data_IF_160847818576
#
_entry.id   IF_160847818576
#
_cell.length_a   1.000
_cell.length_b   1.000
_cell.length_c   1.000
_cell.angle_alpha   90.00
_cell.angle_beta   90.00
_cell.angle_gamma   90.00
#
_symmetry.space_group_name_H-M   'P 1'
#
loop_
_entity.id
_entity.type
_entity.pdbx_description
1 polymer ?
#
# COMPACT_ATOMS: atom_id res chain seq x y z
N UNK A 1 -19.24 8.65 -16.42
CA UNK A 1 -18.43 8.31 -16.19
C UNK A 1 -16.61 8.99 -15.59
N UNK A 2 -16.71 8.85 -14.99
CA UNK A 2 -15.26 9.61 -14.73
C UNK A 2 -14.02 8.95 -15.95
N UNK A 3 -13.21 9.99 -16.53
CA UNK A 3 -11.87 9.24 -17.14
C UNK A 3 -10.80 9.91 -16.80
N UNK A 4 -9.69 9.35 -17.48
CA UNK A 4 -8.45 9.63 -16.24
C UNK A 4 -8.73 11.60 -16.81
N UNK A 5 -8.84 12.38 -17.75
CA UNK A 5 -8.94 13.01 -18.03
C UNK A 5 -9.83 14.47 -16.97
N UNK A 6 -11.44 14.12 -16.83
CA UNK A 6 -11.74 14.46 -15.95
C UNK A 6 -11.60 14.66 -14.37
N UNK A 7 -11.03 13.39 -14.05
CA UNK A 7 -10.24 13.04 -12.57
C UNK A 7 -8.55 14.34 -12.59
N UNK A 8 -8.27 14.17 -13.66
CA UNK A 8 -7.02 14.80 -13.57
C UNK A 8 -6.17 16.13 -13.95
N UNK A 9 -7.24 16.71 -15.45
CA UNK A 9 -6.79 17.71 -16.40
C UNK A 9 -8.17 18.63 -16.71
N UNK A 10 -9.42 17.88 -16.60
CA UNK A 10 -10.91 18.21 -16.70
C UNK A 10 -11.36 19.82 -15.95
N UNK A 11 -11.68 21.00 -16.80
CA UNK A 11 -12.78 21.49 -15.39
C UNK A 11 -14.07 21.19 -15.14
N UNK A 12 -14.11 21.29 -13.55
CA UNK A 12 -15.67 20.85 -13.15
C UNK A 12 -16.50 22.70 -12.96
N UNK A 13 -17.52 22.81 -12.44
CA UNK A 13 -18.40 23.68 -11.79
C UNK A 13 -17.37 24.53 -11.32
N UNK A 14 -16.52 24.09 -9.84
CA UNK A 14 -15.55 24.87 -9.42
C UNK A 14 -14.04 25.01 -9.91
N UNK A 15 -13.86 24.54 -10.64
CA UNK A 15 -12.17 24.24 -11.02
C UNK A 15 -11.89 24.46 -12.79
N UNK A 16 -11.04 25.26 -12.83
CA UNK A 16 -11.25 25.53 -14.51
C UNK A 16 -9.70 23.79 -14.99
N UNK A 17 -10.10 23.49 -16.44
CA UNK A 17 -9.00 22.70 -17.10
C UNK A 17 -7.50 23.70 -16.54
N UNK A 18 -6.78 22.53 -16.25
CA UNK A 18 -5.17 22.40 -16.77
C UNK A 18 -4.71 21.40 -16.86
N UNK A 19 -3.65 22.28 -17.60
CA UNK A 19 -2.30 21.01 -17.80
C UNK A 19 -1.40 20.05 -17.10
N UNK A 20 -1.12 20.90 -15.81
CA UNK A 20 -0.65 20.09 -14.32
C UNK A 20 -1.52 19.25 -14.06
N UNK A 21 -1.19 18.18 -14.27
CA UNK A 21 -1.65 16.71 -13.78
C UNK A 21 -1.46 16.49 -12.22
N UNK A 22 -0.17 17.36 -11.77
CA UNK A 22 -0.18 17.52 -10.57
C UNK A 22 -1.18 18.16 -9.27
N UNK A 23 -1.61 18.55 -9.92
CA UNK A 23 -2.65 19.42 -8.80
C UNK A 23 -3.37 19.37 -7.95
N UNK A 24 -4.12 18.05 -8.27
CA UNK A 24 -4.83 17.46 -7.60
C UNK A 24 -4.53 16.01 -6.92
N UNK A 25 -3.05 15.50 -7.13
CA UNK A 25 -2.35 14.81 -6.54
C UNK A 25 -2.16 15.02 -4.71
N UNK A 26 -2.83 14.17 -3.43
CA UNK A 26 -2.43 14.31 -2.51
C UNK A 26 -1.15 13.46 -2.01
N UNK A 27 -1.18 11.92 -2.58
CA UNK A 27 0.18 11.02 -2.29
C UNK A 27 0.89 10.98 -4.05
N UNK A 28 2.29 10.92 -3.28
CA UNK A 28 2.75 10.31 -4.57
C UNK A 28 3.31 8.90 -3.95
N UNK A 29 2.87 7.79 -4.95
CA UNK A 29 2.88 6.33 -5.08
C UNK A 29 4.03 5.56 -5.76
N UNK A 30 4.96 6.34 -6.17
CA UNK A 30 5.93 6.17 -7.14
C UNK A 30 6.87 5.18 -5.70
N UNK A 31 7.72 6.25 -4.99
CA UNK A 31 8.77 5.88 -4.20
C UNK A 31 8.69 4.53 -3.09
N UNK A 32 9.11 3.91 -2.34
CA UNK A 32 8.97 2.73 -1.48
C UNK A 32 8.07 2.82 -0.99
N UNK A 33 8.26 3.65 -0.40
CA UNK A 33 7.29 4.46 1.28
C UNK A 33 6.64 5.58 0.47
N UNK A 34 5.06 5.48 0.38
CA UNK A 34 4.40 6.80 -0.21
C UNK A 34 4.24 7.63 0.66
N UNK A 35 4.98 9.29 0.42
CA UNK A 35 4.71 10.34 0.97
C UNK A 35 3.25 11.41 0.60
N UNK A 36 2.71 12.08 1.43
CA UNK A 36 1.79 13.21 1.51
C UNK A 36 2.97 14.58 0.31
N UNK A 37 2.52 14.65 -0.65
CA UNK A 37 2.89 16.32 -1.65
C UNK A 37 3.03 16.94 -0.39
N UNK A 38 4.00 18.46 -0.93
CA UNK A 38 3.64 19.50 -0.29
C UNK A 38 2.16 20.10 -0.40
N UNK A 39 1.32 21.01 0.39
CA UNK A 39 0.24 21.04 0.01
C UNK A 39 -0.89 19.88 -0.50
N UNK A 40 -0.83 18.93 -0.11
CA UNK A 40 -1.26 17.68 -0.08
C UNK A 40 -3.11 17.88 0.37
N UNK A 41 -3.32 19.12 1.56
CA UNK A 41 -4.10 19.23 1.87
C UNK A 41 -5.08 19.95 0.63
N UNK A 42 -5.12 20.93 0.22
CA UNK A 42 -5.63 21.56 -0.76
C UNK A 42 -5.64 20.70 -1.76
N UNK A 43 -4.45 19.64 -2.44
CA UNK A 43 -5.08 19.06 -3.59
C UNK A 43 -5.97 18.22 -3.30
N UNK A 44 -5.81 17.56 -2.15
CA UNK A 44 -7.18 16.51 -1.32
C UNK A 44 -8.33 17.21 -2.21
N UNK A 45 -8.66 18.27 -1.39
CA UNK A 45 -9.83 19.12 -1.58
C UNK A 45 -9.95 19.57 -3.11
N UNK A 46 -8.61 19.39 -3.64
CA UNK A 46 -9.61 19.90 -5.20
C UNK A 46 -9.82 18.83 -6.08
N UNK A 47 -9.15 18.00 -5.50
CA UNK A 47 -9.68 16.31 -6.04
C UNK A 47 -10.93 15.72 -5.47
N UNK A 48 -11.45 16.00 -4.32
CA UNK A 48 -12.79 15.87 -3.65
C UNK A 48 -13.28 16.67 -4.21
N UNK A 49 -13.78 17.75 -4.92
CA UNK A 49 -14.15 19.05 -5.47
C UNK A 49 -14.44 18.69 -6.85
N UNK A 50 -14.46 17.37 -7.03
CA UNK A 50 -14.67 16.62 -8.57
C UNK A 50 -15.34 15.33 -8.66
N UNK A 51 -14.81 14.67 -6.97
CA UNK A 51 -15.95 13.37 -6.82
C UNK A 51 -16.89 13.97 -6.74
N UNK A 52 -17.31 15.47 -5.84
CA UNK A 52 -18.16 16.24 -5.35
C UNK A 52 -19.47 16.33 -6.32
N UNK A 53 -19.37 16.37 -8.06
CA UNK A 53 -20.04 16.83 -9.04
C UNK A 53 -20.67 15.56 -9.39
N UNK A 54 -20.44 14.67 -8.81
CA UNK A 54 -21.30 13.13 -9.02
C UNK A 54 -21.76 12.27 -7.30
N UNK A 55 -20.64 12.99 -6.25
CA UNK A 55 -20.87 12.20 -5.25
C UNK A 55 -21.28 12.36 -4.02
N UNK A 56 -22.22 12.18 -3.07
CA UNK A 56 -22.46 12.82 -1.84
C UNK A 56 -21.13 12.92 -0.81
N UNK A 57 -20.84 14.08 -0.04
CA UNK A 57 -19.67 13.84 0.92
C UNK A 57 -19.16 12.65 1.62
N UNK A 58 -20.27 12.13 1.96
CA UNK A 58 -19.89 10.93 3.13
C UNK A 58 -19.57 9.86 2.17
N UNK A 59 -19.73 9.43 1.24
CA UNK A 59 -19.27 8.33 -0.07
C UNK A 59 -17.84 9.14 -0.34
N UNK A 60 -17.44 10.54 -0.64
CA UNK A 60 -16.15 10.64 -0.86
C UNK A 60 -14.75 10.66 0.27
N UNK A 61 -15.73 10.83 1.53
CA UNK A 61 -14.70 10.76 2.88
C UNK A 61 -14.49 9.39 2.88
N UNK A 62 -15.36 8.75 3.09
CA UNK A 62 -15.34 7.05 3.45
C UNK A 62 -13.97 6.65 2.36
N UNK A 63 -14.72 7.02 0.93
CA UNK A 63 -13.30 6.33 -0.31
C UNK A 63 -11.99 6.64 0.07
N UNK A 64 -11.61 8.17 0.78
CA UNK A 64 -10.43 8.73 0.97
C UNK A 64 -9.89 8.43 1.76
N UNK A 65 -10.98 7.83 3.48
CA UNK A 65 -10.33 7.27 4.76
C UNK A 65 -9.70 5.84 3.99
N UNK A 66 -10.50 5.23 3.57
CA UNK A 66 -10.21 3.75 2.80
C UNK A 66 -8.94 3.78 1.88
N UNK A 67 -8.60 4.50 1.48
CA UNK A 67 -7.50 4.70 0.44
C UNK A 67 -5.85 5.07 1.05
N UNK A 68 -6.36 6.11 2.18
CA UNK A 68 -5.56 6.18 2.86
C UNK A 68 -4.90 5.19 4.02
N UNK A 69 -5.61 4.63 4.64
CA UNK A 69 -5.79 3.12 4.98
C UNK A 69 -5.04 2.11 4.60
N UNK A 70 -5.03 2.02 3.46
CA UNK A 70 -4.52 0.89 2.48
C UNK A 70 -2.66 1.58 2.54
N UNK A 71 -2.86 2.93 1.62
CA UNK A 71 -1.50 3.28 1.78
C UNK A 71 -0.65 3.53 3.02
N UNK A 72 -1.38 3.41 4.01
CA UNK A 72 -0.85 3.19 5.64
C UNK A 72 -0.48 1.77 5.48
N UNK A 73 -1.53 0.74 5.31
CA UNK A 73 -1.34 -0.74 5.00
C UNK A 73 -0.02 -1.06 4.24
N UNK A 74 0.19 -0.76 3.57
CA UNK A 74 1.20 -1.23 2.37
C UNK A 74 2.38 -0.51 2.99
N UNK A 75 2.55 1.25 3.64
CA UNK A 75 3.92 1.77 3.97
C UNK A 75 4.18 0.74 4.93
N UNK A 76 3.46 0.95 6.55
CA UNK A 76 3.76 0.43 7.30
C UNK A 76 3.99 -1.28 7.17
N UNK A 77 3.34 -2.48 7.01
CA UNK A 77 3.53 -3.71 7.28
C UNK A 77 4.26 -4.19 6.18
N UNK A 78 5.06 -3.74 5.21
CA UNK A 78 5.89 -4.43 4.13
C UNK A 78 6.80 -3.50 3.47
N UNK A 79 6.29 -1.84 3.10
CA UNK A 79 7.26 -0.97 2.45
C UNK A 79 8.42 -1.17 3.70
N UNK A 80 8.21 -0.30 4.60
CA UNK A 80 9.20 0.43 5.93
C UNK A 80 10.22 -0.95 5.80
N UNK A 81 9.67 -1.97 7.08
CA UNK A 81 10.08 -2.95 7.24
C UNK A 81 10.84 -3.56 5.76
N UNK A 82 11.18 -3.68 5.06
CA UNK A 82 11.53 -4.59 3.74
C UNK A 82 12.79 -3.67 3.38
N UNK A 83 12.16 -2.27 3.09
CA UNK A 83 13.24 -1.11 3.06
C UNK A 83 14.14 -0.77 4.29
N UNK A 84 14.22 -0.97 4.97
CA UNK A 84 15.01 -0.79 6.26
C UNK A 84 16.26 -2.14 6.34
N UNK A 85 15.24 -3.35 6.32
CA UNK A 85 16.30 -4.76 6.34
C UNK A 85 17.45 -4.52 4.77
N UNK A 86 16.82 -4.18 3.49
CA UNK A 86 17.82 -3.82 2.55
C UNK A 86 18.59 -2.93 2.90
N UNK A 87 18.53 -1.61 3.58
CA UNK A 87 19.63 -0.68 4.08
C UNK A 87 20.64 -1.34 4.93
N UNK A 88 20.51 -1.92 6.35
CA UNK A 88 20.92 -2.95 7.22
C UNK A 88 22.00 -3.79 6.57
N UNK A 89 21.31 -4.54 5.73
CA UNK A 89 21.73 -5.61 4.77
C UNK A 89 23.14 -5.06 3.97
N UNK A 90 22.78 -3.88 3.23
CA UNK A 90 23.97 -3.26 2.80
C UNK A 90 24.65 -2.62 3.68
N UNK A 91 24.54 -1.91 4.82
CA UNK A 91 25.77 -1.11 5.61
C UNK A 91 26.38 -2.56 6.48
N UNK A 92 25.83 -3.85 6.33
CA UNK A 92 26.52 -5.12 7.02
C UNK A 92 27.29 -5.79 5.48
N UNK A 93 27.42 -5.19 4.51
CA UNK A 93 28.32 -6.11 3.76
C UNK A 93 27.71 -6.94 3.03
N UNK A 94 26.46 -7.42 3.78
CA UNK A 94 25.75 -8.79 3.32
C UNK A 94 25.13 -8.65 1.81
N UNK A 95 24.90 -7.78 1.57
CA UNK A 95 24.32 -7.72 -0.18
C UNK A 95 25.67 -6.37 -0.69
N UNK A 96 25.70 -6.64 -1.85
CA UNK A 96 26.56 -6.43 -2.75
C UNK A 96 26.47 -4.78 -2.70
N UNK A 97 27.51 -3.49 -3.61
CA UNK A 97 26.79 -2.36 -3.86
C UNK A 97 26.76 -2.41 -5.19
N UNK A 98 26.48 -3.10 -5.84
CA UNK A 98 26.01 -3.66 -7.34
C UNK A 98 25.08 -3.76 -7.37
N UNK A 99 23.79 -3.13 -8.13
CA UNK A 99 22.34 -3.02 -8.30
C UNK A 99 22.17 -4.14 -8.39
N UNK A 100 21.44 -4.87 -8.22
CA UNK A 100 20.45 -6.10 -8.67
C UNK A 100 20.91 -7.00 -9.17
N UNK A 101 22.77 -7.52 -8.60
CA UNK A 101 22.99 -8.58 -8.30
C UNK A 101 23.04 -9.74 -7.68
N UNK A 102 22.70 -9.12 -6.16
CA UNK A 102 21.77 -9.94 -5.29
C UNK A 102 20.33 -10.42 -5.18
N UNK A 103 19.94 -11.68 -5.64
CA UNK A 103 18.75 -12.22 -5.75
C UNK A 103 17.21 -11.63 -4.75
N UNK A 104 17.64 -11.06 -3.86
CA UNK A 104 17.15 -10.06 -2.60
C UNK A 104 16.52 -9.12 -2.86
N UNK A 105 17.34 -8.17 -3.64
CA UNK A 105 16.96 -7.25 -4.82
C UNK A 105 16.30 -6.87 -5.68
N UNK A 106 15.87 -7.78 -7.02
CA UNK A 106 15.00 -8.27 -7.63
C UNK A 106 13.82 -9.03 -6.94
N UNK A 107 13.45 -9.39 -5.79
CA UNK A 107 12.24 -10.01 -5.01
C UNK A 107 11.80 -8.56 -3.84
N UNK A 108 12.74 -7.57 -3.76
CA UNK A 108 12.58 -6.82 -3.25
C UNK A 108 11.64 -5.50 -3.99
N UNK A 109 12.13 -5.41 -5.25
CA UNK A 109 11.78 -4.79 -6.39
C UNK A 109 10.53 -5.23 -6.65
N UNK A 110 10.25 -6.21 -6.85
CA UNK A 110 9.05 -7.01 -7.35
C UNK A 110 8.12 -6.21 -6.00
N UNK A 111 8.43 -6.54 -4.85
CA UNK A 111 7.14 -6.33 -4.01
C UNK A 111 7.17 -4.60 -3.78
N UNK A 112 7.93 -3.70 -4.17
CA UNK A 112 7.67 -2.74 -3.55
C UNK A 112 7.25 -2.00 -5.17
N UNK A 113 7.68 -2.03 -6.34
CA UNK A 113 7.40 -1.63 -7.86
C UNK A 113 6.32 -1.85 -8.48
N UNK A 114 6.32 -3.00 -8.05
CA UNK A 114 5.22 -4.10 -8.95
C UNK A 114 3.97 -3.93 -8.03
N UNK A 115 3.87 -4.67 -7.16
CA UNK A 115 3.01 -5.31 -6.42
C UNK A 115 2.11 -4.28 -5.66
N UNK A 116 3.44 -3.52 -4.77
CA UNK A 116 3.05 -2.43 -4.29
C UNK A 116 2.39 -1.28 -4.39
N UNK A 117 2.83 -0.69 -5.84
CA UNK A 117 2.69 0.47 -6.35
C UNK A 117 1.08 -0.28 -7.44
N UNK A 118 0.80 -1.23 -7.74
CA UNK A 118 -0.49 -1.78 -8.27
C UNK A 118 -1.40 -1.62 -7.10
N UNK A 119 -1.60 -2.11 -5.75
CA UNK A 119 -2.17 -1.96 -4.91
C UNK A 119 -2.59 -0.80 -4.21
N UNK A 120 -1.54 0.35 -4.12
CA UNK A 120 -1.60 1.72 -3.75
C UNK A 120 -2.68 2.25 -4.84
N UNK A 121 -2.19 1.93 -6.34
CA UNK A 121 -2.66 2.82 -7.02
C UNK A 121 -4.09 2.25 -7.70
N UNK A 122 -4.39 0.95 -7.61
CA UNK A 122 -5.56 0.41 -7.87
C UNK A 122 -6.69 0.67 -6.77
N UNK A 123 -6.03 1.11 -5.52
CA UNK A 123 -7.09 1.84 -4.40
C UNK A 123 -7.34 3.68 -4.59
N UNK A 124 -6.26 4.03 -5.70
CA UNK A 124 -6.80 5.54 -5.49
C UNK A 124 -7.70 5.19 -6.61
N UNK A 125 -8.14 4.43 -7.63
CA UNK A 125 -9.00 4.36 -8.72
C UNK A 125 -10.18 3.43 -8.47
N UNK A 126 -10.39 3.09 -7.31
CA UNK A 126 -11.57 2.07 -7.42
C UNK A 126 -11.82 0.79 -7.86
N UNK A 127 -10.14 0.53 -8.27
CA UNK A 127 -9.86 -1.19 -8.92
C UNK A 127 -9.90 -2.05 -7.43
N UNK A 128 -10.87 -2.95 -6.85
CA UNK A 128 -10.49 -3.35 -6.25
C UNK A 128 -9.99 -5.34 -6.34
N UNK A 129 -9.63 -5.56 -7.48
CA UNK A 129 -9.14 -6.39 -8.37
C UNK A 129 -7.19 -5.89 -8.25
N UNK A 130 -7.10 -4.78 -8.43
CA UNK A 130 -6.10 -4.27 -8.72
C UNK A 130 -5.06 -4.34 -7.00
N UNK A 131 -6.53 -3.82 -6.22
CA UNK A 131 -6.04 -3.67 -5.10
C UNK A 131 -5.92 -4.81 -3.88
N UNK A 132 -6.46 -5.56 -4.25
CA UNK A 132 -6.40 -6.63 -3.65
C UNK A 132 -5.47 -8.06 -4.66
N UNK A 133 -6.26 -8.75 -5.49
CA UNK A 133 -5.45 -9.55 -5.77
C UNK A 133 -4.70 -9.91 -6.89
N UNK A 134 -4.48 -8.77 -7.57
CA UNK A 134 -3.04 -8.10 -8.38
C UNK A 134 -2.13 -7.21 -7.59
N UNK A 135 -2.49 -6.95 -6.28
CA UNK A 135 -2.09 -5.98 -5.63
C UNK A 135 -1.64 -6.98 -3.68
N UNK A 136 -2.08 -6.32 -2.99
CA UNK A 136 -2.29 -7.04 -1.66
C UNK A 136 -1.78 -7.82 -1.73
N UNK A 137 -2.40 -9.17 -1.96
CA UNK A 137 -2.21 -10.52 -2.45
C UNK A 137 -0.89 -11.04 -2.79
N UNK A 138 0.03 -10.21 -3.82
CA UNK A 138 0.68 -10.33 -4.55
C UNK A 138 2.06 -9.59 -3.14
N UNK A 139 1.44 -8.34 -2.79
CA UNK A 139 2.12 -8.19 -2.12
C UNK A 139 2.83 -9.44 -0.49
N UNK A 140 1.83 -9.81 -0.14
CA UNK A 140 1.96 -10.66 0.60
C UNK A 140 2.19 -12.26 0.40
N UNK A 141 2.27 -12.52 -0.77
CA UNK A 141 2.71 -13.71 -1.45
C UNK A 141 4.49 -13.30 -1.20
N UNK A 142 4.88 -12.25 -1.95
CA UNK A 142 6.36 -12.00 -2.11
C UNK A 142 7.08 -11.22 -0.89
N UNK A 143 6.46 -10.42 0.06
CA UNK A 143 6.99 -10.85 1.72
C UNK A 143 7.06 -11.80 2.29
N UNK A 144 6.03 -12.42 2.20
CA UNK A 144 5.97 -14.26 3.24
C UNK A 144 6.83 -15.24 2.72
N UNK A 145 6.45 -15.43 1.20
CA UNK A 145 6.89 -16.31 0.62
C UNK A 145 8.52 -16.53 -0.22
N UNK A 146 8.97 -15.10 -0.42
CA UNK A 146 10.24 -14.88 -0.90
C UNK A 146 11.07 -14.07 -0.16
N UNK A 147 10.42 -12.84 0.12
CA UNK A 147 11.72 -11.82 0.93
C UNK A 147 11.68 -11.88 2.70
N UNK A 148 10.93 -12.47 2.89
CA UNK A 148 11.62 -13.00 4.41
C UNK A 148 12.39 -14.04 4.10
N UNK A 149 12.31 -15.34 3.75
CA UNK A 149 12.79 -16.11 3.54
C UNK A 149 14.47 -16.03 2.86
N UNK A 150 14.66 -15.04 2.15
CA UNK A 150 15.81 -14.71 1.51
C UNK A 150 16.55 -14.05 2.48
N UNK A 151 15.77 -13.02 3.06
CA UNK A 151 16.22 -12.26 4.58
C UNK A 151 17.29 -12.91 5.48
N UNK A 152 15.98 -14.25 5.99
CA UNK A 152 16.58 -15.31 6.65
C UNK A 152 17.65 -16.14 6.41
N UNK A 153 18.03 -16.40 5.56
CA UNK A 153 18.99 -16.33 5.25
C UNK A 153 20.42 -15.91 4.85
N UNK A 154 20.27 -14.37 4.66
CA UNK A 154 21.09 -13.44 4.98
C UNK A 154 21.33 -13.05 6.29
N UNK A 155 20.05 -12.60 7.33
CA UNK A 155 20.28 -12.37 8.66
C UNK A 155 18.84 -13.18 9.28
N UNK A 156 19.13 -13.98 9.83
CA UNK A 156 18.41 -14.59 10.47
C UNK A 156 17.64 -13.85 11.47
N UNK A 157 18.41 -12.93 12.22
CA UNK A 157 17.65 -11.58 13.21
C UNK A 157 17.08 -10.69 12.82
N UNK A 158 17.65 -9.83 11.52
CA UNK A 158 16.42 -9.03 10.99
C UNK A 158 15.11 -9.73 10.42
N UNK A 159 15.42 -10.93 9.86
CA UNK A 159 13.87 -11.89 9.87
C UNK A 159 12.87 -11.89 10.74
N UNK A 160 13.60 -12.33 12.33
CA UNK A 160 12.64 -12.33 12.89
C UNK A 160 12.13 -11.35 13.90
N UNK A 161 13.11 -9.74 13.57
CA UNK A 161 12.75 -8.74 14.15
C UNK A 161 11.47 -8.34 13.47
N UNK A 162 11.23 -8.77 11.96
CA UNK A 162 10.26 -7.91 11.38
C UNK A 162 8.78 -8.66 11.74
N UNK A 163 9.08 -10.11 12.05
CA UNK A 163 8.38 -11.13 11.69
C UNK A 163 7.60 -11.05 13.70
N UNK A 164 8.48 -10.02 14.75
CA UNK A 164 7.81 -10.39 16.00
C UNK A 164 6.76 -8.96 15.84
N UNK A 165 6.57 -8.14 15.00
CA UNK A 165 6.02 -7.49 15.32
C UNK A 165 4.27 -7.45 15.28
N UNK A 166 3.51 -6.85 15.67
CA UNK A 166 1.70 -7.10 15.79
C UNK A 166 1.29 -7.70 14.68
N UNK A 167 1.42 -6.88 13.57
CA UNK A 167 0.46 -7.35 12.60
C UNK A 167 0.64 -8.72 11.60
N UNK A 168 1.42 -9.11 12.19
CA UNK A 168 2.25 -10.66 11.82
C UNK A 168 2.12 -11.89 13.11
N UNK A 169 1.19 -11.50 14.36
CA UNK A 169 0.99 -12.23 15.02
C UNK A 169 0.55 -13.39 14.48
N UNK A 170 -0.39 -13.42 13.59
CA UNK A 170 -1.02 -14.83 12.80
C UNK A 170 0.04 -15.62 12.25
N UNK A 171 0.96 -15.69 11.82
CA UNK A 171 2.41 -16.69 11.60
C UNK A 171 2.37 -17.46 12.88
N UNK A 172 2.07 -17.20 14.13
CA UNK A 172 2.13 -17.78 15.33
C UNK A 172 0.91 -18.76 15.40
N UNK A 173 -0.23 -18.63 14.74
CA UNK A 173 -1.21 -19.11 15.15
C UNK A 173 -2.34 -18.17 15.72
N UNK A 174 -3.51 -18.21 15.51
CA UNK A 174 -4.60 -17.52 16.37
C UNK A 174 -5.09 -18.49 17.67
N UNK A 175 -4.93 -17.83 19.11
CA UNK A 175 -6.13 -18.43 19.77
C UNK A 175 -7.14 -18.98 19.58
N UNK A 176 -7.52 -19.98 20.60
CA UNK A 176 -8.67 -20.33 19.86
C UNK A 176 -10.17 -19.24 20.49
N UNK A 177 -9.85 -18.40 21.37
CA UNK A 177 -11.01 -17.03 21.50
C UNK A 177 -10.76 -15.75 20.33
N UNK A 178 -9.50 -16.08 19.61
CA UNK A 178 -8.95 -15.31 18.89
C UNK A 178 -10.10 -15.55 17.64
N UNK A 179 -9.88 -17.21 16.80
CA UNK A 179 -11.36 -17.40 16.40
C UNK A 179 -12.03 -17.45 16.46
N UNK A 180 -12.73 -17.89 17.82
CA UNK A 180 -14.28 -17.57 18.21
C UNK A 180 -14.80 -16.04 18.11
N UNK A 181 -14.02 -15.10 18.22
CA UNK A 181 -14.45 -13.92 18.15
C UNK A 181 -14.60 -13.83 16.43
N UNK A 182 -13.64 -14.29 15.94
CA UNK A 182 -13.89 -13.63 14.39
C UNK A 182 -14.90 -14.98 13.95
N UNK A 183 -15.36 -15.65 14.16
CA UNK A 183 -16.70 -16.84 14.02
C UNK A 183 -17.54 -16.16 14.30
N UNK A 184 -17.64 -15.40 15.15
CA UNK A 184 -19.10 -14.69 16.17
C UNK A 184 -19.25 -13.93 15.16
N UNK A 185 -18.52 -12.99 14.86
CA UNK A 185 -18.70 -11.79 14.12
C UNK A 185 -18.82 -12.25 12.70
N UNK A 186 -18.45 -13.38 11.89
CA UNK A 186 -18.91 -13.88 10.81
C UNK A 186 -20.79 -14.37 11.03
N UNK A 187 -20.83 -14.99 11.76
CA UNK A 187 -22.06 -15.55 12.74
C UNK A 187 -23.16 -14.36 12.39
N UNK A 188 -22.90 -13.25 13.13
CA UNK A 188 -24.00 -12.40 13.56
C UNK A 188 -24.07 -11.49 12.54
N UNK A 189 -22.91 -10.65 11.78
CA UNK A 189 -23.22 -10.16 10.56
C UNK A 189 -23.63 -10.94 9.44
N UNK A 190 -22.92 -12.21 8.86
CA UNK A 190 -23.25 -12.73 7.30
C UNK A 190 -24.27 -14.12 7.74
N UNK A 191 -24.36 -14.61 9.03
CA UNK A 191 -24.92 -15.86 9.29
C UNK A 191 -24.23 -16.84 8.81
N UNK A 192 -23.15 -16.88 8.86
CA UNK A 192 -22.21 -17.77 8.20
C UNK A 192 -21.31 -18.58 9.04
#
# INVERSE_FOLDING_TARGET
YPTCASCHMSATETQPATHDVGKRISWTLRPVISTKLKNWEQRRKAMKDVCHSCHGPEQVENFYKQYDDAVSLYNKKFGEPARDAMEKLKAMGKITPTPFDDKIEWTFYELWHHEGRRARMGASMMGPDFTQWHGFYEVAKHFYNKFIPELKELDPKLAQEILAKEEHKWKKGLSKEEVAKTLDYYQERYKQ
#
